data_IF_841367427064
#
_entry.id   IF_841367427064
#
_cell.length_a   1.000
_cell.length_b   1.000
_cell.length_c   1.000
_cell.angle_alpha   90.00
_cell.angle_beta   90.00
_cell.angle_gamma   90.00
#
_symmetry.space_group_name_H-M   'P 1'
#
loop_
_entity.id
_entity.type
_entity.pdbx_description
1 polymer ?
#
# COMPACT_ATOMS: atom_id res chain seq x y z
N UNK A 1 -9.51 34.47 -9.16
CA UNK A 1 -9.02 33.53 -9.70
C UNK A 1 -10.08 32.23 -9.17
N UNK A 2 -11.00 31.51 -9.66
CA UNK A 2 -11.55 30.47 -9.06
C UNK A 2 -10.88 29.49 -9.46
N UNK A 3 -10.34 28.74 -8.27
CA UNK A 3 -9.78 27.37 -8.47
C UNK A 3 -10.89 26.11 -9.07
N UNK A 4 -10.40 25.51 -10.08
CA UNK A 4 -11.18 24.03 -10.24
C UNK A 4 -11.66 23.96 -9.36
N UNK A 5 -13.00 22.79 -9.66
CA UNK A 5 -13.53 22.20 -8.39
C UNK A 5 -12.73 21.09 -7.82
N UNK A 6 -11.92 20.66 -8.45
CA UNK A 6 -10.81 19.52 -8.09
C UNK A 6 -10.37 20.04 -6.39
N UNK A 7 -9.51 21.84 -6.87
CA UNK A 7 -8.58 22.03 -6.09
C UNK A 7 -9.45 23.34 -4.63
N UNK A 8 -11.10 23.27 -4.95
CA UNK A 8 -11.60 23.78 -4.14
C UNK A 8 -11.51 23.28 -2.65
N UNK A 9 -11.34 21.98 -1.91
CA UNK A 9 -11.23 21.97 -1.00
C UNK A 9 -9.85 23.11 -0.37
N UNK A 10 -9.37 22.96 -0.84
CA UNK A 10 -7.79 23.52 -0.14
C UNK A 10 -7.90 25.17 -0.20
N UNK A 11 -9.09 25.98 -0.36
CA UNK A 11 -9.84 27.07 0.22
C UNK A 11 -9.78 27.12 1.43
N UNK A 12 -10.25 25.99 2.19
CA UNK A 12 -10.45 25.74 3.85
C UNK A 12 -9.10 25.29 4.72
N UNK A 13 -8.59 26.63 5.18
CA UNK A 13 -7.46 26.88 4.89
C UNK A 13 -6.88 25.14 6.27
N UNK A 14 -7.76 25.49 7.19
CA UNK A 14 -7.34 23.80 7.81
C UNK A 14 -7.63 22.48 7.35
N UNK A 15 -8.24 22.44 6.14
CA UNK A 15 -8.00 21.44 5.39
C UNK A 15 -6.14 21.18 4.51
N UNK A 16 -6.37 22.64 3.97
CA UNK A 16 -5.11 23.37 3.20
C UNK A 16 -3.86 22.76 4.44
N UNK A 17 -3.85 23.05 5.38
CA UNK A 17 -2.74 23.02 6.33
C UNK A 17 -2.66 21.69 6.69
N UNK A 18 -3.79 20.86 6.72
CA UNK A 18 -3.44 18.75 7.00
C UNK A 18 -2.73 18.41 5.91
N UNK A 19 -3.25 18.72 4.91
CA UNK A 19 -3.19 18.07 3.21
C UNK A 19 -1.44 18.30 3.36
N UNK A 20 -1.40 19.95 3.13
CA UNK A 20 0.11 20.01 2.90
C UNK A 20 1.55 19.29 3.75
N UNK A 21 1.03 19.56 4.74
CA UNK A 21 1.57 18.77 5.84
C UNK A 21 1.70 17.45 5.59
N UNK A 22 0.57 16.79 5.34
CA UNK A 22 0.72 15.54 5.25
C UNK A 22 1.57 15.04 3.83
N UNK A 23 1.10 15.74 2.80
CA UNK A 23 1.96 15.50 1.81
C UNK A 23 3.10 15.87 1.71
N UNK A 24 4.23 16.42 2.87
CA UNK A 24 5.45 16.41 2.76
C UNK A 24 5.98 15.46 3.59
N UNK A 25 5.01 14.82 4.39
CA UNK A 25 5.13 13.72 5.54
C UNK A 25 4.95 12.42 4.37
N UNK A 26 4.16 12.31 3.34
CA UNK A 26 4.19 11.39 2.65
C UNK A 26 5.34 10.93 1.41
N UNK A 27 5.65 12.31 1.57
CA UNK A 27 7.53 12.38 0.69
C UNK A 27 8.29 11.54 1.36
N UNK A 28 8.35 12.39 2.61
CA UNK A 28 9.67 11.78 3.46
C UNK A 28 9.53 10.36 3.74
N UNK A 29 8.51 10.11 3.92
CA UNK A 29 7.91 8.40 4.72
C UNK A 29 8.35 7.36 3.28
N UNK A 30 7.84 7.67 1.81
CA UNK A 30 8.40 6.97 0.59
C UNK A 30 9.82 7.55 0.63
N UNK A 31 10.52 8.26 0.87
CA UNK A 31 11.86 9.04 0.60
C UNK A 31 12.47 8.03 1.83
N UNK A 32 11.89 7.41 3.11
CA UNK A 32 12.23 6.61 3.87
C UNK A 32 12.74 5.44 3.91
N UNK A 33 11.44 5.06 3.25
CA UNK A 33 11.50 3.45 2.60
C UNK A 33 12.51 2.90 1.49
N UNK A 34 12.37 3.44 0.42
CA UNK A 34 13.84 3.56 0.07
C UNK A 34 15.06 3.96 0.67
N UNK A 35 15.57 4.74 1.40
CA UNK A 35 16.42 4.62 1.64
C UNK A 35 16.76 3.60 3.06
N UNK A 36 15.56 2.78 3.98
CA UNK A 36 15.96 2.23 4.57
C UNK A 36 16.28 0.38 3.81
N UNK A 37 15.26 0.46 2.71
CA UNK A 37 15.98 -0.53 2.26
C UNK A 37 17.35 -0.71 1.30
N UNK A 38 17.78 0.18 0.79
CA UNK A 38 18.93 0.65 -0.04
C UNK A 38 19.73 0.24 1.32
N UNK A 39 20.03 0.67 2.49
CA UNK A 39 20.80 0.66 3.67
C UNK A 39 20.91 -0.56 4.23
N UNK A 40 19.99 -1.51 4.02
CA UNK A 40 19.92 -2.59 5.08
C UNK A 40 20.34 -4.08 3.60
N UNK A 41 20.04 -3.67 2.34
CA UNK A 41 20.78 -3.96 1.47
C UNK A 41 22.22 -4.33 1.03
N UNK A 42 22.60 -2.93 0.97
CA UNK A 42 23.73 -2.79 0.91
C UNK A 42 24.94 -3.16 2.26
N UNK A 43 24.46 -3.17 3.71
CA UNK A 43 25.05 -3.38 4.50
C UNK A 43 24.80 -5.14 4.87
N UNK A 44 24.13 -5.60 4.55
CA UNK A 44 23.88 -6.89 4.75
C UNK A 44 24.66 -8.08 3.19
N UNK A 45 24.03 -7.31 2.03
CA UNK A 45 24.70 -7.91 0.89
C UNK A 45 23.36 -9.11 0.61
N UNK A 46 21.69 -9.12 1.53
CA UNK A 46 20.79 -10.07 1.48
C UNK A 46 19.78 -9.40 1.26
N UNK A 47 18.79 -9.89 0.43
CA UNK A 47 17.48 -9.47 -0.18
C UNK A 47 16.34 -9.82 0.86
N UNK A 48 16.75 -10.62 1.33
CA UNK A 48 15.91 -10.93 2.77
C UNK A 48 15.97 -10.20 3.69
N UNK A 49 16.86 -9.21 4.19
CA UNK A 49 16.79 -7.68 5.05
C UNK A 49 15.77 -6.87 4.01
N UNK A 50 15.93 -6.61 2.90
CA UNK A 50 15.13 -5.98 2.51
C UNK A 50 13.48 -6.18 2.72
N UNK A 51 13.37 -7.64 2.26
CA UNK A 51 11.74 -8.65 2.54
C UNK A 51 11.04 -8.52 3.46
N UNK A 52 12.14 -8.25 4.69
CA UNK A 52 11.75 -8.61 6.24
C UNK A 52 11.80 -7.15 6.73
N UNK A 53 12.32 -5.85 6.02
CA UNK A 53 12.12 -4.37 6.70
C UNK A 53 10.79 -3.87 5.81
N UNK A 54 10.38 -4.50 4.54
CA UNK A 54 9.60 -4.19 3.98
C UNK A 54 7.83 -4.63 4.49
N UNK A 55 8.47 -6.16 5.41
CA UNK A 55 7.43 -6.40 5.85
C UNK A 55 6.76 -5.81 7.48
N UNK A 56 8.04 -5.13 8.24
CA UNK A 56 7.90 -4.42 8.98
C UNK A 56 7.33 -3.41 9.22
N UNK A 57 7.50 -3.13 8.23
CA UNK A 57 6.70 -1.85 7.33
C UNK A 57 5.36 -1.88 7.81
N UNK A 58 5.08 -2.79 6.87
CA UNK A 58 3.24 -2.72 6.31
C UNK A 58 2.41 -4.04 6.58
N UNK A 59 2.90 -4.93 7.71
CA UNK A 59 2.59 -5.98 8.88
C UNK A 59 1.47 -5.65 9.85
N UNK A 60 2.23 -4.26 10.28
CA UNK A 60 1.23 -3.73 11.50
C UNK A 60 -0.02 -3.23 11.00
N UNK A 61 -0.19 -2.90 10.16
CA UNK A 61 -1.70 -2.64 9.01
C UNK A 61 -3.01 -3.60 9.23
N UNK A 62 -2.60 -4.77 9.05
CA UNK A 62 -2.87 -5.66 9.38
C UNK A 62 -3.56 -5.71 10.95
N UNK A 63 -2.70 -6.12 12.00
CA UNK A 63 -2.55 -6.25 13.07
C UNK A 63 -2.89 -5.54 14.30
N UNK A 64 -2.53 -3.92 13.87
CA UNK A 64 -2.64 -2.81 14.63
C UNK A 64 -4.00 -1.77 13.64
N UNK A 65 -4.03 -1.94 12.82
CA UNK A 65 -4.59 -0.97 11.89
C UNK A 65 -6.46 -1.09 12.66
N UNK A 66 -7.00 -2.06 12.70
CA UNK A 66 -7.84 -2.20 13.63
C UNK A 66 -8.63 -1.57 14.95
N UNK A 67 -7.55 -1.87 15.42
CA UNK A 67 -7.39 -0.86 16.72
C UNK A 67 -6.92 0.28 16.97
N UNK A 68 -6.69 0.99 16.24
CA UNK A 68 -5.72 2.46 15.52
C UNK A 68 -7.92 2.71 15.27
N UNK A 69 -8.62 2.41 14.42
CA UNK A 69 -9.98 2.79 14.28
C UNK A 69 -10.77 3.01 15.49
N UNK A 70 -11.03 1.62 16.37
CA UNK A 70 -11.52 1.89 17.29
C UNK A 70 -11.08 2.84 18.44
N UNK A 71 -9.47 3.04 18.77
CA UNK A 71 -9.13 3.66 19.05
C UNK A 71 -9.69 5.44 18.68
N UNK A 72 -9.32 5.78 17.57
CA UNK A 72 -9.78 6.83 16.78
C UNK A 72 -11.73 7.42 17.55
N UNK A 73 -12.06 6.20 17.58
CA UNK A 73 -13.36 6.60 17.91
C UNK A 73 -13.61 6.63 19.49
N UNK A 74 -12.43 6.36 20.25
CA UNK A 74 -12.58 6.63 22.06
C UNK A 74 -11.75 7.79 22.10
N UNK A 75 -10.53 8.22 21.37
CA UNK A 75 -10.11 9.25 21.87
C UNK A 75 -10.33 10.49 20.70
N UNK A 76 -10.17 12.00 21.00
CA UNK A 76 -9.70 12.71 19.80
C UNK A 76 -8.95 12.60 19.19
N UNK A 77 -9.20 12.87 17.37
CA UNK A 77 -8.65 12.24 16.91
C UNK A 77 -7.32 12.99 16.63
N UNK A 78 -7.34 14.40 16.55
CA UNK A 78 -6.51 15.21 16.72
C UNK A 78 -5.15 14.50 17.84
N UNK A 79 -5.70 14.29 19.60
CA UNK A 79 -4.46 13.91 19.90
C UNK A 79 -4.12 12.51 19.72
N UNK A 80 -4.79 11.76 19.45
CA UNK A 80 -4.72 10.02 18.49
C UNK A 80 -3.59 10.22 17.43
N UNK A 81 -3.96 11.16 16.84
CA UNK A 81 -2.92 11.87 15.09
C UNK A 81 -1.73 12.03 15.87
N UNK A 82 -1.33 13.32 16.82
CA UNK A 82 -0.16 13.92 17.05
C UNK A 82 0.47 12.88 18.11
N UNK A 83 -0.26 12.22 18.94
CA UNK A 83 0.49 11.24 19.81
C UNK A 83 1.27 10.30 18.67
N UNK A 84 0.93 9.81 17.52
CA UNK A 84 1.30 8.58 16.57
C UNK A 84 2.44 9.13 15.68
N UNK A 85 2.34 10.46 15.57
CA UNK A 85 2.52 11.58 14.83
C UNK A 85 4.31 11.63 15.35
N UNK A 86 4.35 11.92 16.81
CA UNK A 86 5.34 12.35 17.74
C UNK A 86 6.08 10.89 17.40
N UNK A 87 5.27 10.01 17.93
CA UNK A 87 6.13 8.77 17.63
C UNK A 87 7.01 8.67 16.57
N UNK A 88 6.26 8.65 15.37
CA UNK A 88 7.28 8.23 14.14
C UNK A 88 8.54 9.49 13.69
N UNK A 89 8.01 10.65 14.41
CA UNK A 89 8.87 11.96 14.27
C UNK A 89 10.08 11.20 15.22
N UNK A 90 10.06 10.82 16.46
CA UNK A 90 10.90 10.57 16.91
C UNK A 90 11.68 8.84 16.40
N UNK A 91 10.95 8.23 16.23
CA UNK A 91 11.95 6.82 15.66
C UNK A 91 12.75 7.45 13.92
N UNK A 92 11.68 7.90 13.35
CA UNK A 92 12.86 8.62 12.34
C UNK A 92 14.21 9.41 12.55
N UNK A 93 13.95 10.43 13.86
CA UNK A 93 15.16 10.72 14.19
C UNK A 93 16.20 10.10 14.49
N UNK A 94 15.57 9.17 15.48
CA UNK A 94 16.48 7.43 15.83
C UNK A 94 17.27 6.85 14.87
N UNK A 95 16.36 6.52 13.79
CA UNK A 95 16.97 6.38 12.42
C UNK A 95 18.47 7.17 11.68
N UNK A 96 18.01 8.70 11.83
CA UNK A 96 18.77 9.93 11.91
C UNK A 96 19.78 9.57 12.41
N UNK A 97 19.73 9.37 13.69
CA UNK A 97 21.18 8.92 14.82
C UNK A 97 21.82 7.99 14.27
N UNK A 98 21.14 6.93 14.23
CA UNK A 98 22.00 5.74 13.71
C UNK A 98 22.83 5.99 12.61
N UNK A 99 22.24 5.94 11.55
CA UNK A 99 22.76 6.29 10.54
C UNK A 99 23.65 7.36 10.43
N UNK A 100 23.57 8.97 11.56
CA UNK A 100 25.25 9.83 11.19
C UNK A 100 26.11 9.33 12.26
N UNK A 101 26.07 8.35 12.74
CA UNK A 101 26.78 7.53 13.76
C UNK A 101 27.47 6.57 13.75
N UNK A 102 27.25 5.07 12.08
CA UNK A 102 27.81 4.38 11.59
C UNK A 102 26.92 3.05 12.71
N UNK A 103 26.29 3.50 13.28
CA UNK A 103 25.55 2.89 14.05
C UNK A 103 24.04 1.71 13.70
N UNK A 104 23.72 1.88 12.40
CA UNK A 104 22.66 1.34 11.43
C UNK A 104 22.42 -0.26 11.26
N UNK A 105 22.82 -0.47 12.39
CA UNK A 105 22.64 -1.98 12.49
C UNK A 105 21.30 -2.86 11.73
N UNK A 106 21.14 -3.78 10.78
CA UNK A 106 19.57 -4.32 10.33
C UNK A 106 18.64 -4.27 11.11
N UNK A 107 19.04 -5.41 12.34
CA UNK A 107 18.01 -5.35 12.97
C UNK A 107 17.47 -4.22 13.54
N UNK A 108 18.10 -3.22 14.20
CA UNK A 108 17.35 -1.66 14.63
C UNK A 108 16.84 -0.84 13.83
N UNK A 109 17.12 -1.13 13.14
CA UNK A 109 16.42 -0.34 11.33
C UNK A 109 15.25 -1.80 11.53
N UNK A 110 15.20 -2.29 11.76
CA UNK A 110 13.53 -3.40 11.00
C UNK A 110 12.98 -2.98 12.56
N UNK A 111 13.78 -3.05 13.72
CA UNK A 111 12.47 -2.95 14.83
C UNK A 111 12.20 -1.47 14.89
N UNK A 112 12.89 -0.44 14.77
CA UNK A 112 12.21 1.11 14.12
C UNK A 112 11.20 0.94 13.35
N UNK A 113 11.71 0.71 12.08
CA UNK A 113 10.20 0.69 11.20
C UNK A 113 9.65 -0.41 11.57
N UNK A 114 8.97 -1.60 12.17
CA UNK A 114 7.87 -1.68 12.69
C UNK A 114 7.58 -1.33 13.94
N UNK A 115 8.04 -0.22 14.83
CA UNK A 115 7.47 0.45 15.57
C UNK A 115 6.85 1.60 15.08
N UNK A 116 7.13 2.57 13.84
CA UNK A 116 6.85 3.57 13.32
C UNK A 116 5.50 3.33 12.43
N UNK A 117 6.21 1.69 11.89
CA UNK A 117 4.38 1.06 11.11
C UNK A 117 3.41 0.51 11.68
N UNK A 118 3.60 0.39 13.20
CA UNK A 118 2.64 0.33 14.36
C UNK A 118 1.85 1.16 14.36
N UNK A 119 2.61 2.66 14.76
CA UNK A 119 2.43 3.97 15.13
C UNK A 119 1.30 4.34 13.82
N UNK A 120 1.59 4.19 12.55
CA UNK A 120 1.21 4.99 11.16
C UNK A 120 -0.29 3.96 11.33
N UNK A 121 -0.22 2.70 11.65
CA UNK A 121 -1.26 2.00 11.92
C UNK A 121 -2.45 2.37 12.72
N UNK A 122 -2.14 2.49 13.96
CA UNK A 122 -2.99 3.62 15.10
C UNK A 122 -3.72 5.46 14.35
N UNK A 123 -2.66 5.73 13.67
CA UNK A 123 -2.66 7.32 13.63
C UNK A 123 -3.90 7.19 12.28
N UNK A 124 -3.49 6.27 11.06
CA UNK A 124 -4.11 6.44 9.81
C UNK A 124 -6.10 6.40 9.88
N UNK A 125 -6.63 5.49 10.65
CA UNK A 125 -7.98 6.09 10.46
C UNK A 125 -8.28 7.13 11.34
N UNK A 126 -7.64 7.75 12.08
CA UNK A 126 -7.91 9.01 12.54
C UNK A 126 -7.42 10.43 11.55
N UNK A 127 -6.36 10.10 10.96
CA UNK A 127 -6.02 11.23 9.45
C UNK A 127 -7.29 10.60 8.79
N UNK A 128 -7.56 9.65 8.32
CA UNK A 128 -9.01 10.07 7.61
C UNK A 128 -10.05 9.91 7.93
N UNK A 129 -10.32 10.03 9.41
CA UNK A 129 -11.75 10.46 10.01
C UNK A 129 -12.02 11.95 10.46
N UNK A 130 -10.84 12.43 9.94
CA UNK A 130 -10.47 13.98 10.55
C UNK A 130 -10.73 14.56 8.79
N UNK A 131 -10.80 13.96 7.83
CA UNK A 131 -10.97 14.65 6.52
C UNK A 131 -12.11 15.21 5.98
N UNK A 132 -13.05 14.77 6.57
CA UNK A 132 -14.62 14.89 6.24
C UNK A 132 -15.13 16.41 7.18
N UNK A 133 -14.05 16.16 8.76
CA UNK A 133 -14.38 16.97 9.43
C UNK A 133 -14.18 18.59 9.08
N UNK A 134 -13.34 18.35 8.07
CA UNK A 134 -12.21 19.95 7.68
C UNK A 134 -12.69 20.65 6.18
N UNK A 135 -13.83 19.59 5.64
CA UNK A 135 -14.57 20.68 4.45
C UNK A 135 -16.13 20.48 4.38
N UNK A 136 -17.03 21.20 3.70
CA UNK A 136 -18.06 21.23 3.77
C UNK A 136 -18.23 19.59 2.58
N UNK A 137 -19.54 19.14 3.02
CA UNK A 137 -20.08 18.02 2.07
C UNK A 137 -19.71 18.39 0.49
N UNK A 138 -20.01 19.28 -0.01
CA UNK A 138 -20.10 19.54 -1.21
C UNK A 138 -18.64 19.41 -1.99
N UNK A 139 -17.70 19.88 -1.00
CA UNK A 139 -16.30 19.78 -1.09
C UNK A 139 -15.82 18.68 -0.66
N UNK A 140 -16.46 17.42 -0.30
CA UNK A 140 -16.10 16.30 0.44
C UNK A 140 -15.14 15.38 -0.80
N UNK A 141 -15.99 14.81 -2.15
CA UNK A 141 -15.84 14.12 -3.14
C UNK A 141 -14.05 14.85 -3.45
N UNK A 142 -14.16 16.50 -3.10
CA UNK A 142 -12.83 17.24 -3.97
C UNK A 142 -11.23 16.56 -3.25
N UNK A 143 -11.80 16.54 -1.51
CA UNK A 143 -11.14 16.35 -0.41
C UNK A 143 -10.32 15.17 -0.82
N UNK A 144 -11.32 14.29 -1.03
CA UNK A 144 -10.96 12.40 -1.03
C UNK A 144 -10.03 11.88 -2.15
N UNK A 145 -10.27 12.81 -3.42
CA UNK A 145 -9.65 12.86 -4.67
C UNK A 145 -8.20 13.71 -4.22
N UNK A 146 -8.19 14.74 -3.63
CA UNK A 146 -6.58 15.24 -3.14
C UNK A 146 -6.07 14.36 -2.48
N UNK A 147 -6.88 13.72 -1.47
CA UNK A 147 -6.33 12.64 -0.27
C UNK A 147 -5.48 11.34 -1.49
N UNK A 148 -6.20 10.55 -2.62
CA UNK A 148 -5.82 9.99 -3.30
C UNK A 148 -4.42 10.41 -4.04
N UNK A 149 -4.83 11.85 -4.73
CA UNK A 149 -3.87 12.55 -5.46
C UNK A 149 -2.41 12.04 -4.79
N UNK A 150 -2.62 12.81 -3.41
CA UNK A 150 -1.17 13.03 -2.25
C UNK A 150 -0.54 11.98 -2.27
N UNK A 151 -1.19 10.80 -2.14
CA UNK A 151 -0.70 9.16 -1.32
C UNK A 151 -0.09 8.90 -2.93
N UNK A 152 -0.24 9.41 -4.14
CA UNK A 152 0.16 8.23 -5.39
C UNK A 152 1.36 9.60 -5.66
N UNK A 153 1.21 11.04 -5.88
CA UNK A 153 2.33 11.51 -5.62
C UNK A 153 3.73 11.95 -4.96
N UNK A 154 3.06 11.20 -3.49
CA UNK A 154 4.20 10.76 -2.50
C UNK A 154 5.01 9.85 -2.97
N UNK A 155 4.32 8.80 -3.49
CA UNK A 155 5.07 7.36 -4.16
C UNK A 155 5.73 7.69 -5.19
N UNK A 156 5.44 9.14 -6.15
CA UNK A 156 6.61 8.92 -7.08
C UNK A 156 7.58 9.91 -6.90
N UNK A 157 7.42 11.10 -6.10
CA UNK A 157 8.46 12.05 -5.77
C UNK A 157 8.95 11.80 -4.75
N UNK A 158 9.09 10.68 -3.60
CA UNK A 158 9.94 10.25 -2.66
C UNK A 158 10.50 9.54 -2.68
N UNK A 159 10.56 8.51 -3.75
CA UNK A 159 11.92 7.91 -4.15
C UNK A 159 12.67 8.45 -5.26
N UNK A 160 12.41 9.27 -6.09
CA UNK A 160 13.28 10.61 -6.88
C UNK A 160 14.04 11.26 -5.87
N UNK A 161 13.11 12.03 -4.93
CA UNK A 161 14.06 12.80 -3.90
C UNK A 161 15.23 11.69 -3.20
N UNK A 162 14.92 10.67 -2.52
CA UNK A 162 15.63 9.89 -1.80
C UNK A 162 16.84 9.59 -2.57
N UNK A 163 16.80 9.32 -4.46
CA UNK A 163 18.27 9.06 -4.83
C UNK A 163 18.77 10.57 -4.40
N UNK A 164 18.48 11.72 -4.74
CA UNK A 164 18.98 13.13 -4.80
C UNK A 164 19.66 13.29 -3.30
N UNK A 165 18.72 12.86 -2.55
CA UNK A 165 19.29 13.56 -1.22
C UNK A 165 20.45 12.58 -0.73
N UNK A 166 20.09 11.12 -0.73
CA UNK A 166 21.39 9.64 -0.11
C UNK A 166 22.33 10.35 -1.24
N UNK A 167 22.33 10.35 -2.84
CA UNK A 167 23.49 10.92 -3.23
C UNK A 167 24.24 12.06 -2.77
N UNK A 168 23.88 13.33 -2.29
CA UNK A 168 24.59 14.28 -1.77
C UNK A 168 25.17 14.39 -0.38
N UNK A 169 24.41 14.06 0.06
CA UNK A 169 24.46 13.71 1.83
C UNK A 169 24.55 12.14 2.78
N UNK A 170 24.22 11.20 2.10
CA UNK A 170 23.86 10.17 2.66
C UNK A 170 22.71 9.85 3.34
N UNK A 171 22.45 8.46 4.07
CA UNK A 171 20.83 8.19 4.62
C UNK A 171 21.06 8.73 5.13
N UNK A 172 21.81 9.39 6.57
CA UNK A 172 20.96 10.15 7.56
C UNK A 172 20.43 11.39 7.09
N UNK A 173 20.71 12.28 6.03
CA UNK A 173 19.59 13.13 5.43
C UNK A 173 18.87 13.20 4.93
N UNK A 174 18.55 11.43 4.67
CA UNK A 174 17.21 10.88 3.47
C UNK A 174 16.37 10.75 5.02
N UNK A 175 16.64 10.13 6.40
CA UNK A 175 15.90 10.35 7.31
C UNK A 175 15.67 11.40 8.25
N UNK A 176 16.64 12.35 8.30
CA UNK A 176 16.04 13.77 9.09
C UNK A 176 15.53 14.70 8.34
N UNK A 177 15.04 14.19 6.99
CA UNK A 177 14.06 14.91 5.69
C UNK A 177 12.46 14.20 6.80
N UNK A 178 12.66 12.91 6.45
CA UNK A 178 11.83 12.24 7.03
C UNK A 178 11.28 13.18 8.38
N UNK A 179 11.82 13.33 9.13
CA UNK A 179 11.50 13.82 10.22
C UNK A 179 11.54 14.82 10.33
N UNK A 180 11.82 15.83 9.88
CA UNK A 180 11.22 17.33 9.70
C UNK A 180 10.02 17.55 9.10
N UNK A 181 9.31 16.56 8.22
CA UNK A 181 8.35 16.54 7.50
C UNK A 181 6.97 15.98 8.40
N UNK A 182 7.50 15.21 9.39
CA UNK A 182 6.68 14.71 10.46
C UNK A 182 6.16 15.95 11.31
N UNK A 183 7.65 17.05 11.71
CA UNK A 183 7.36 17.94 12.57
C UNK A 183 6.29 18.68 11.88
N UNK A 184 6.03 19.22 10.89
CA UNK A 184 5.09 19.91 9.34
C UNK A 184 3.81 19.38 9.74
N UNK A 185 3.71 18.10 10.25
CA UNK A 185 2.35 17.32 10.00
C UNK A 185 1.73 18.00 11.61
N UNK A 186 2.84 18.03 12.91
CA UNK A 186 2.27 18.12 14.28
C UNK A 186 2.16 19.73 14.13
N UNK A 187 2.88 20.51 13.31
CA UNK A 187 2.56 21.94 13.04
C UNK A 187 1.22 22.27 12.64
N UNK A 188 0.47 21.42 11.50
CA UNK A 188 -0.44 21.83 10.48
C UNK A 188 -1.32 20.94 11.68
N UNK A 189 -1.51 20.38 12.49
CA UNK A 189 -2.33 19.67 13.46
C UNK A 189 -2.64 20.45 14.90
N UNK A 190 -1.26 20.87 14.93
CA UNK A 190 -1.60 21.59 16.58
C UNK A 190 -2.59 22.48 16.64
N UNK A 191 -3.16 23.16 15.79
CA UNK A 191 -4.27 24.63 16.05
C UNK A 191 -5.32 23.77 15.48
N UNK A 192 -5.62 22.65 15.19
CA UNK A 192 -7.02 22.56 14.65
C UNK A 192 -7.94 22.05 15.82
N UNK A 193 -9.08 22.14 16.05
CA UNK A 193 -9.90 21.68 16.97
C UNK A 193 -10.77 21.11 16.34
N UNK A 194 -11.23 20.15 16.59
CA UNK A 194 -12.61 19.70 16.24
C UNK A 194 -13.39 18.89 17.73
N UNK A 195 -14.66 18.44 17.07
CA UNK A 195 -15.68 18.05 18.40
C UNK A 195 -14.96 16.69 18.87
N UNK A 196 -14.94 16.55 20.37
CA UNK A 196 -15.07 15.45 20.59
C UNK A 196 -15.70 14.55 20.31
N UNK A 197 -15.36 12.71 20.05
CA UNK A 197 -16.02 11.88 19.23
C UNK A 197 -16.95 11.67 20.05
N UNK A 198 -18.34 11.37 19.29
CA UNK A 198 -19.42 10.98 20.01
C UNK A 198 -19.82 9.35 20.14
N UNK A 199 -19.32 8.92 21.48
CA UNK A 199 -19.25 7.20 21.72
C UNK A 199 -19.89 6.49 20.36
N UNK A 200 -19.65 5.71 20.05
CA UNK A 200 -20.38 4.61 19.19
C UNK A 200 -20.15 3.70 20.12
N UNK A 201 -21.28 2.85 20.59
CA UNK A 201 -21.46 1.44 20.98
C UNK A 201 -21.08 0.95 20.19
N UNK A 202 -19.35 0.20 20.02
CA UNK A 202 -19.11 -0.44 18.61
C UNK A 202 -19.25 -1.67 18.95
N UNK A 203 -19.71 -2.56 17.72
CA UNK A 203 -18.87 -3.97 17.92
C UNK A 203 -17.72 -4.03 17.70
N UNK A 204 -17.72 -5.43 17.99
CA UNK A 204 -16.20 -6.08 18.59
C UNK A 204 -15.52 -6.07 17.61
N UNK A 205 -14.20 -5.44 17.23
CA UNK A 205 -13.60 -5.74 15.97
C UNK A 205 -13.35 -7.06 15.55
N UNK A 206 -13.26 -7.78 16.40
CA UNK A 206 -13.43 -9.52 16.48
C UNK A 206 -14.87 -9.99 15.59
N UNK A 207 -15.72 -9.37 15.74
CA UNK A 207 -16.36 -9.82 15.47
C UNK A 207 -16.95 -9.13 14.19
N UNK A 208 -16.38 -8.16 13.72
CA UNK A 208 -16.30 -6.80 12.55
C UNK A 208 -15.68 -8.06 11.13
N UNK A 209 -14.44 -8.33 11.68
CA UNK A 209 -13.32 -9.15 10.99
C UNK A 209 -14.05 -10.62 10.49
N UNK A 210 -14.41 -11.27 11.98
CA UNK A 210 -14.86 -12.60 11.71
C UNK A 210 -16.29 -12.38 10.58
N UNK A 211 -17.16 -11.42 10.79
CA UNK A 211 -18.46 -11.40 9.66
C UNK A 211 -18.51 -10.83 8.30
N UNK A 212 -17.51 -10.15 8.12
CA UNK A 212 -16.66 -9.96 7.19
C UNK A 212 -16.26 -11.01 6.55
N UNK A 213 -15.14 -11.82 7.27
CA UNK A 213 -14.81 -13.17 6.49
C UNK A 213 -15.77 -14.41 6.57
N UNK A 214 -16.48 -14.24 7.11
CA UNK A 214 -17.71 -15.09 6.66
C UNK A 214 -18.88 -14.92 5.70
N UNK A 215 -19.25 -13.38 5.68
CA UNK A 215 -19.81 -13.43 3.94
C UNK A 215 -19.11 -13.46 2.81
N UNK A 216 -17.37 -12.86 2.85
CA UNK A 216 -16.09 -13.55 2.01
C UNK A 216 -16.06 -14.68 1.66
N UNK A 217 -17.13 -15.76 2.56
CA UNK A 217 -16.70 -17.55 2.48
C UNK A 217 -18.09 -17.54 1.90
N UNK A 218 -19.06 -17.24 1.81
CA UNK A 218 -20.17 -17.15 1.28
C UNK A 218 -20.66 -16.91 -0.08
N UNK A 219 -20.24 -14.92 -0.23
CA UNK A 219 -20.29 -14.86 -1.27
C UNK A 219 -19.61 -15.05 -2.52
N UNK A 220 -20.01 -15.82 -3.69
CA UNK A 220 -18.81 -16.51 -4.60
C UNK A 220 -17.86 -14.82 -5.10
N UNK A 221 -18.60 -13.77 -5.44
CA UNK A 221 -17.76 -12.82 -6.49
C UNK A 221 -16.52 -12.89 -5.12
N UNK A 222 -16.90 -12.39 -4.02
CA UNK A 222 -15.82 -11.78 -2.77
C UNK A 222 -14.77 -12.92 -2.79
N UNK A 223 -15.45 -14.26 -2.57
CA UNK A 223 -14.26 -15.49 -2.03
C UNK A 223 -13.27 -15.56 -3.54
N UNK A 224 -14.22 -15.59 -4.46
CA UNK A 224 -13.38 -15.38 -6.05
C UNK A 224 -11.88 -14.18 -6.45
N UNK A 225 -12.41 -12.79 -5.75
CA UNK A 225 -11.68 -11.50 -5.89
C UNK A 225 -10.69 -11.74 -4.48
N UNK A 226 -10.91 -12.45 -3.44
CA UNK A 226 -10.38 -12.50 -1.86
C UNK A 226 -8.77 -13.46 -2.24
N UNK A 227 -9.27 -14.38 -3.16
CA UNK A 227 -8.67 -15.74 -3.53
C UNK A 227 -7.53 -15.05 -4.28
N UNK A 228 -7.97 -14.37 -5.18
CA UNK A 228 -6.75 -13.96 -6.59
C UNK A 228 -6.01 -12.88 -5.85
N UNK A 229 -7.20 -11.70 -5.13
CA UNK A 229 -5.72 -10.69 -4.38
C UNK A 229 -5.02 -11.69 -3.31
N UNK A 230 -5.05 -12.94 -2.73
CA UNK A 230 -3.86 -13.68 -1.62
C UNK A 230 -3.57 -13.87 -2.63
N UNK A 231 -3.15 -14.81 -3.53
CA UNK A 231 -2.04 -15.28 -4.15
C UNK A 231 -1.49 -13.75 -5.15
N UNK A 232 -2.18 -12.84 -5.27
CA UNK A 232 -1.08 -12.00 -5.76
C UNK A 232 -0.45 -11.00 -4.93
N UNK A 233 -0.97 -11.23 -3.57
CA UNK A 233 -0.78 -10.82 -2.51
C UNK A 233 0.87 -11.21 -2.15
N UNK A 234 0.76 -12.91 -2.27
CA UNK A 234 1.77 -13.26 -2.18
C UNK A 234 3.00 -13.81 -2.88
N UNK A 235 2.28 -13.69 -4.15
CA UNK A 235 3.40 -14.02 -5.07
C UNK A 235 3.95 -12.75 -6.44
N UNK A 236 3.22 -11.58 -6.45
CA UNK A 236 3.70 -10.59 -7.01
C UNK A 236 3.84 -9.88 -6.26
N UNK A 237 3.14 -9.20 -5.57
CA UNK A 237 3.31 -7.64 -4.43
C UNK A 237 4.96 -7.76 -3.67
N UNK A 238 5.79 -9.10 -3.74
CA UNK A 238 6.83 -9.16 -2.58
C UNK A 238 7.62 -8.10 -3.90
N UNK A 239 7.68 -7.90 -5.35
CA UNK A 239 8.84 -7.60 -6.11
C UNK A 239 8.75 -5.84 -5.66
N UNK A 240 8.10 -5.35 -5.13
CA UNK A 240 8.09 -3.92 -4.54
C UNK A 240 9.31 -3.92 -3.16
N UNK A 241 9.06 -5.32 -2.20
CA UNK A 241 10.31 -4.99 -1.26
C UNK A 241 11.62 -5.37 -2.08
N UNK A 242 11.47 -5.71 -3.03
CA UNK A 242 13.09 -6.71 -3.59
C UNK A 242 13.44 -5.48 -4.38
N UNK A 243 12.88 -4.54 -4.94
CA UNK A 243 13.71 -3.25 -5.72
C UNK A 243 14.44 -2.94 -5.40
N UNK A 244 15.23 -2.58 -4.42
CA UNK A 244 16.66 -2.48 -4.00
C UNK A 244 17.82 -3.15 -4.18
N UNK A 245 17.27 -4.75 -3.56
CA UNK A 245 18.20 -5.89 -3.59
C UNK A 245 18.22 -6.27 -5.23
N UNK A 246 17.65 -6.10 -6.48
CA UNK A 246 17.50 -6.15 -7.46
C UNK A 246 18.26 -5.09 -8.06
N UNK A 247 18.39 -3.78 -7.67
CA UNK A 247 19.15 -2.66 -8.30
C UNK A 247 20.43 -2.93 -7.92
N UNK A 248 21.13 -3.15 -6.92
CA UNK A 248 22.38 -3.16 -6.47
C UNK A 248 23.14 -4.91 -6.62
N UNK A 249 21.83 -6.33 -6.24
CA UNK A 249 22.69 -7.44 -6.62
C UNK A 249 22.54 -7.78 -8.30
N UNK A 250 21.83 -7.13 -9.09
CA UNK A 250 21.34 -7.27 -10.65
C UNK A 250 22.54 -6.42 -11.56
N UNK A 251 22.03 -5.26 -11.15
CA UNK A 251 22.54 -3.95 -11.96
C UNK A 251 23.90 -3.36 -11.45
N UNK A 252 24.39 -3.92 -10.15
CA UNK A 252 25.14 -3.35 -9.33
C UNK A 252 25.15 -1.70 -9.62
N UNK A 253 23.72 -1.57 -8.99
CA UNK A 253 24.18 -0.11 -9.22
C UNK A 253 23.87 0.21 -7.29
N UNK A 254 24.57 0.76 -6.97
CA UNK A 254 24.05 1.61 -5.57
C UNK A 254 23.46 3.06 -5.08
N UNK A 255 23.86 3.55 -6.15
CA UNK A 255 23.70 5.20 -6.02
C UNK A 255 22.35 5.99 -6.58
N UNK A 256 21.57 5.27 -7.73
CA UNK A 256 20.32 5.55 -8.11
C UNK A 256 19.44 4.65 -8.76
N UNK A 257 20.50 3.14 -9.22
CA UNK A 257 19.30 2.34 -9.61
C UNK A 257 17.71 2.31 -8.72
N UNK A 258 18.18 1.80 -7.21
CA UNK A 258 16.43 2.04 -6.64
C UNK A 258 15.86 3.22 -6.85
N UNK A 259 16.23 4.22 -6.45
CA UNK A 259 15.33 5.32 -7.36
C UNK A 259 15.04 5.35 -8.46
N UNK A 260 15.35 4.95 -9.30
CA UNK A 260 15.06 5.03 -10.80
C UNK A 260 13.74 4.25 -10.44
N UNK A 261 14.21 2.78 -10.44
CA UNK A 261 13.21 1.47 -10.06
C UNK A 261 11.59 1.63 -9.52
N UNK A 262 11.91 2.55 -8.74
CA UNK A 262 10.81 2.72 -7.65
C UNK A 262 10.17 3.90 -8.17
N UNK A 263 10.63 4.90 -8.72
CA UNK A 263 10.14 6.14 -9.51
C UNK A 263 8.95 5.47 -10.61
N UNK A 264 10.10 4.60 -11.50
CA UNK A 264 9.49 4.38 -12.82
C UNK A 264 8.15 2.99 -11.89
N UNK A 265 8.18 2.83 -11.32
CA UNK A 265 7.27 1.88 -10.67
C UNK A 265 6.22 2.73 -10.09
N UNK A 266 6.24 3.53 -9.66
CA UNK A 266 5.44 5.04 -9.67
C UNK A 266 4.82 5.55 -10.48
N UNK A 267 5.51 5.71 -11.67
CA UNK A 267 5.12 6.61 -13.05
C UNK A 267 3.99 5.73 -13.69
N UNK A 268 4.66 4.44 -13.51
CA UNK A 268 3.20 3.65 -14.28
C UNK A 268 2.39 3.48 -13.64
N UNK A 269 2.36 3.24 -12.38
CA UNK A 269 0.85 3.38 -11.31
C UNK A 269 0.13 4.42 -11.61
N UNK A 270 0.69 5.59 -11.53
CA UNK A 270 -0.39 6.74 -12.22
C UNK A 270 -1.11 6.74 -13.56
N UNK A 271 0.03 6.40 -14.16
CA UNK A 271 -0.45 6.18 -15.71
C UNK A 271 -1.74 5.27 -15.51
N UNK A 272 -1.85 4.43 -15.28
CA UNK A 272 -3.03 3.10 -15.00
C UNK A 272 -3.87 4.06 -13.99
N UNK A 273 -3.71 4.23 -13.33
CA UNK A 273 -5.00 5.26 -12.21
C UNK A 273 -5.81 6.41 -12.99
N UNK A 274 -4.58 6.86 -13.91
CA UNK A 274 -5.33 7.91 -14.50
C UNK A 274 -6.65 7.56 -16.00
N UNK A 275 -6.17 6.44 -16.35
CA UNK A 275 -6.53 5.17 -17.23
C UNK A 275 -7.60 4.17 -17.04
N UNK A 276 -7.28 3.81 -16.07
CA UNK A 276 -8.45 2.78 -15.47
C UNK A 276 -9.73 2.89 -15.43
N UNK A 277 -10.30 4.12 -15.34
CA UNK A 277 -11.51 4.74 -15.24
C UNK A 277 -11.79 4.30 -16.76
N UNK A 278 -11.32 5.18 -18.33
CA UNK A 278 -11.63 4.84 -19.51
C UNK A 278 -11.54 3.58 -19.86
N UNK A 279 -10.66 2.45 -19.21
CA UNK A 279 -10.78 1.07 -19.44
C UNK A 279 -11.52 0.29 -19.33
N UNK A 280 -12.18 0.61 -18.20
CA UNK A 280 -13.54 0.09 -17.20
C UNK A 280 -14.88 0.76 -18.16
N UNK A 281 -14.68 1.33 -17.92
CA UNK A 281 -16.15 2.44 -18.65
C UNK A 281 -16.01 1.55 -19.73
N UNK A 282 -15.35 1.27 -21.08
CA UNK A 282 -15.55 0.62 -21.98
C UNK A 282 -15.34 -1.00 -22.55
N UNK A 283 -14.92 -1.77 -21.40
CA UNK A 283 -14.91 -2.99 -21.10
C UNK A 283 -15.07 -3.91 -19.98
N UNK A 284 -15.64 -3.09 -18.99
CA UNK A 284 -16.32 -3.64 -17.71
C UNK A 284 -15.42 -3.77 -16.95
N UNK A 285 -15.45 -3.39 -15.47
CA UNK A 285 -14.77 -4.43 -14.63
C UNK A 285 -14.33 -5.76 -14.21
N UNK A 286 -15.47 -6.10 -15.11
CA UNK A 286 -14.22 -7.84 -15.16
C UNK A 286 -13.62 -8.36 -15.95
N UNK A 287 -13.60 -7.86 -17.03
CA UNK A 287 -12.60 -7.45 -18.39
C UNK A 287 -11.49 -7.19 -18.19
N UNK A 288 -11.71 -5.73 -17.61
CA UNK A 288 -10.05 -5.22 -17.45
C UNK A 288 -9.29 -5.62 -16.02
N UNK A 289 -9.65 -6.34 -14.81
CA UNK A 289 -9.37 -7.48 -13.95
C UNK A 289 -8.40 -8.46 -14.57
N UNK A 290 -9.61 -9.48 -15.13
CA UNK A 290 -8.71 -10.65 -16.08
C UNK A 290 -7.67 -10.21 -16.87
N UNK A 291 -8.11 -8.95 -17.79
CA UNK A 291 -6.70 -8.90 -18.65
C UNK A 291 -5.46 -8.94 -17.48
N UNK A 292 -5.33 -7.93 -16.78
CA UNK A 292 -4.14 -7.02 -15.72
C UNK A 292 -3.54 -8.41 -14.80
N UNK A 293 -4.61 -9.53 -14.42
CA UNK A 293 -4.06 -10.57 -13.91
C UNK A 293 -3.46 -11.70 -15.04
N UNK A 294 -4.17 -11.59 -15.88
CA UNK A 294 -3.11 -12.69 -16.78
C UNK A 294 -1.55 -11.97 -17.72
N UNK A 295 -1.95 -10.47 -17.97
CA UNK A 295 -0.56 -9.67 -18.00
C UNK A 295 0.71 -9.94 -17.18
N UNK A 296 0.04 -9.66 -15.96
CA UNK A 296 0.95 -9.41 -14.60
C UNK A 296 2.27 -10.67 -14.56
N UNK A 297 1.98 -11.76 -14.59
CA UNK A 297 2.93 -12.78 -14.58
C UNK A 297 3.93 -12.50 -15.78
N UNK A 298 3.46 -12.14 -16.97
CA UNK A 298 4.40 -11.92 -18.09
C UNK A 298 5.51 -10.65 -18.07
N UNK A 299 4.65 -9.42 -17.44
CA UNK A 299 5.15 -8.19 -17.10
C UNK A 299 6.38 -8.53 -15.92
N UNK A 300 6.54 -9.47 -15.12
CA UNK A 300 7.35 -9.77 -14.06
C UNK A 300 8.37 -10.31 -14.57
N UNK A 301 8.22 -11.68 -15.26
CA UNK A 301 8.97 -12.29 -16.20
C UNK A 301 10.28 -11.18 -17.13
N UNK A 302 9.58 -10.17 -17.66
CA UNK A 302 10.13 -9.62 -18.66
C UNK A 302 11.15 -8.45 -17.55
N UNK A 303 10.76 -8.12 -16.54
CA UNK A 303 11.03 -7.43 -15.00
C UNK A 303 12.45 -8.36 -15.06
N UNK A 304 12.48 -9.05 -14.92
CA UNK A 304 13.27 -10.47 -14.02
C UNK A 304 14.74 -10.70 -15.33
N UNK A 305 14.12 -10.88 -16.49
CA UNK A 305 14.78 -11.07 -17.51
C UNK A 305 15.49 -9.46 -17.87
N UNK A 306 15.30 -8.88 -17.72
CA UNK A 306 15.93 -7.43 -18.21
C UNK A 306 17.38 -7.21 -17.95
N UNK A 307 18.03 -6.92 -19.45
CA UNK A 307 19.79 -7.60 -19.40
C UNK A 307 20.63 -5.58 -18.64
N UNK A 308 19.53 -5.00 -18.47
CA UNK A 308 20.02 -3.82 -18.56
C UNK A 308 19.05 -2.97 -17.43
N UNK A 309 19.91 -1.88 -16.73
CA UNK A 309 19.03 -1.25 -16.00
C UNK A 309 17.93 -0.18 -16.50
N UNK A 310 18.23 0.08 -17.83
CA UNK A 310 17.29 0.59 -18.55
C UNK A 310 16.31 -0.01 -19.04
N UNK A 311 16.27 -1.13 -19.33
CA UNK A 311 15.43 -1.92 -19.89
C UNK A 311 14.62 -2.25 -18.47
N UNK A 312 15.08 -2.66 -17.30
CA UNK A 312 14.79 -2.87 -15.95
C UNK A 312 13.55 -1.66 -15.87
N UNK A 313 13.79 -0.46 -15.68
CA UNK A 313 13.36 0.64 -15.95
C UNK A 313 11.43 0.70 -16.64
N UNK A 314 12.36 0.42 -17.90
CA UNK A 314 10.75 -0.03 -18.79
C UNK A 314 10.13 -0.82 -18.23
N UNK A 315 10.25 -1.91 -18.04
CA UNK A 315 9.83 -3.22 -17.78
C UNK A 315 9.65 -3.08 -16.13
N UNK A 316 9.30 -2.19 -14.91
CA UNK A 316 8.97 -2.54 -14.04
C UNK A 316 7.71 -0.65 -14.03
N UNK A 317 8.24 -0.04 -14.87
CA UNK A 317 6.92 1.20 -15.34
C UNK A 317 5.85 -0.19 -15.42
N UNK A 318 5.77 -0.83 -16.37
CA UNK A 318 5.05 -1.66 -16.83
C UNK A 318 4.27 -2.54 -15.83
N UNK A 319 4.93 -2.96 -14.91
CA UNK A 319 4.89 -3.91 -13.61
C UNK A 319 4.03 -2.70 -12.87
N UNK A 320 4.65 -2.21 -12.60
CA UNK A 320 3.48 -0.46 -11.48
C UNK A 320 2.20 -0.42 -12.12
N UNK A 321 2.14 -0.54 -13.54
CA UNK A 321 0.90 -0.02 -14.03
C UNK A 321 -0.23 -1.50 -13.80
N UNK A 322 0.18 -2.65 -14.21
CA UNK A 322 -0.43 -3.66 -14.24
C UNK A 322 -0.78 -4.00 -12.96
N UNK A 323 0.28 -3.76 -11.89
CA UNK A 323 -0.36 -4.36 -10.35
C UNK A 323 -1.10 -3.28 -9.95
N UNK A 324 -0.92 -1.75 -10.15
CA UNK A 324 -2.20 -1.01 -9.36
C UNK A 324 -3.42 -1.55 -9.98
N UNK A 325 -3.17 -1.25 -11.53
CA UNK A 325 -4.61 -1.91 -12.10
C UNK A 325 -5.34 -3.07 -11.36
N UNK A 326 -4.30 -3.97 -11.54
CA UNK A 326 -4.95 -5.07 -10.24
C UNK A 326 -5.90 -4.84 -9.14
N UNK A 327 -4.61 -4.14 -8.36
CA UNK A 327 -5.27 -3.94 -6.66
C UNK A 327 -6.07 -2.84 -6.70
N UNK A 328 -6.56 -1.78 -7.86
CA UNK A 328 -7.59 -0.65 -7.72
C UNK A 328 -8.56 -1.53 -8.41
N UNK A 329 -8.91 -2.42 -9.12
CA UNK A 329 -9.87 -3.53 -9.62
C UNK A 329 -10.46 -4.16 -8.44
N UNK A 330 -9.58 -4.90 -7.85
CA UNK A 330 -9.91 -5.83 -6.73
C UNK A 330 -10.79 -4.52 -5.60
N UNK A 331 -10.37 -3.51 -5.30
CA UNK A 331 -11.07 -2.73 -4.23
C UNK A 331 -12.26 -2.53 -5.35
N UNK A 332 -12.03 -1.90 -5.99
CA UNK A 332 -13.40 -1.70 -6.33
C UNK A 332 -14.80 -2.72 -6.66
N UNK A 333 -14.32 -3.67 -7.57
CA UNK A 333 -15.49 -4.85 -7.36
C UNK A 333 -15.66 -5.14 -5.79
N UNK A 334 -14.58 -5.29 -5.02
CA UNK A 334 -14.92 -5.41 -3.19
C UNK A 334 -16.07 -4.54 -2.95
N UNK A 335 -15.90 -3.03 -3.13
CA UNK A 335 -17.16 -2.28 -2.70
C UNK A 335 -18.24 -2.15 -3.83
N UNK A 336 -17.96 -2.40 -4.57
CA UNK A 336 -19.08 -2.86 -5.69
C UNK A 336 -20.18 -4.02 -5.61
N UNK A 337 -19.84 -5.06 -5.24
CA UNK A 337 -20.32 -6.22 -4.17
C UNK A 337 -20.42 -6.39 -3.23
N UNK A 338 -19.80 -5.80 -2.06
CA UNK A 338 -20.29 -5.51 -0.71
C UNK A 338 -21.40 -5.15 -0.16
N UNK A 339 -22.64 -5.22 -0.12
CA UNK A 339 -23.44 -4.69 0.85
C UNK A 339 -23.42 -3.86 1.83
N UNK A 340 -23.78 -2.37 1.35
CA UNK A 340 -23.86 -1.17 2.11
C UNK A 340 -23.19 -1.10 3.78
N UNK A 341 -24.18 -2.46 4.15
CA UNK A 341 -24.00 -2.68 5.87
C UNK A 341 -22.61 -3.38 6.23
N UNK A 342 -22.03 -4.58 5.19
CA UNK A 342 -21.28 -5.15 5.56
C UNK A 342 -20.11 -4.65 4.69
N UNK A 343 -19.86 -3.22 3.54
CA UNK A 343 -18.99 -3.29 2.88
C UNK A 343 -17.72 -2.90 3.83
N UNK A 344 -17.43 -1.65 5.12
CA UNK A 344 -16.53 -1.87 5.61
C UNK A 344 -15.75 -2.88 6.31
N UNK A 345 -16.75 -4.02 6.62
CA UNK A 345 -15.94 -5.33 7.08
C UNK A 345 -15.77 -6.07 6.07
N UNK A 346 -15.74 -6.17 4.67
CA UNK A 346 -14.89 -6.94 3.79
C UNK A 346 -13.82 -6.06 3.19
N UNK A 347 -14.08 -5.06 3.11
CA UNK A 347 -12.49 -3.82 3.31
C UNK A 347 -11.79 -4.34 4.35
N UNK A 348 -12.29 -4.62 5.49
CA UNK A 348 -11.29 -5.04 6.82
C UNK A 348 -10.84 -6.02 6.25
N UNK A 349 -11.58 -7.06 6.06
CA UNK A 349 -11.04 -8.27 5.97
C UNK A 349 -10.12 -8.47 4.54
N UNK A 350 -10.37 -7.67 4.00
CA UNK A 350 -9.02 -7.38 2.39
C UNK A 350 -7.73 -6.80 2.85
N UNK A 351 -7.81 -6.06 3.95
CA UNK A 351 -6.93 -4.98 4.44
C UNK A 351 -6.10 -6.03 5.37
N UNK A 352 -6.50 -7.22 6.14
CA UNK A 352 -6.27 -7.83 6.97
C UNK A 352 -5.43 -8.63 5.90
N UNK A 353 -6.12 -9.27 5.02
CA UNK A 353 -5.38 -10.33 4.05
C UNK A 353 -3.90 -9.49 3.21
N UNK A 354 -3.74 -8.35 2.93
CA UNK A 354 -2.79 -7.61 2.23
C UNK A 354 -1.65 -7.58 3.26
N UNK A 355 -2.48 -7.01 4.45
CA UNK A 355 -0.94 -7.02 5.39
C UNK A 355 -0.85 -8.02 5.87
N UNK A 356 -0.69 -9.13 5.64
CA UNK A 356 -0.41 -10.47 6.30
C UNK A 356 0.78 -11.12 4.87
N UNK A 357 -0.43 -11.28 3.92
CA UNK A 357 0.46 -12.24 2.78
C UNK A 357 1.00 -11.46 1.89
N UNK A 358 1.32 -9.89 1.63
CA UNK A 358 2.21 -9.86 1.45
C UNK A 358 4.04 -8.85 2.04
N UNK A 359 4.08 -9.32 3.56
CA UNK A 359 4.66 -9.09 4.48
C UNK A 359 5.09 -10.41 4.06
N UNK A 360 4.45 -12.09 4.14
CA UNK A 360 4.78 -13.14 4.26
C UNK A 360 5.59 -13.56 3.13
N UNK A 361 4.74 -13.10 1.99
CA UNK A 361 5.38 -13.33 0.45
C UNK A 361 7.02 -12.42 0.62
N UNK A 362 7.33 -11.07 0.73
CA UNK A 362 8.40 -10.66 1.00
C UNK A 362 9.70 -10.94 1.89
N UNK A 363 9.35 -11.82 3.08
CA UNK A 363 10.24 -12.27 3.72
C UNK A 363 10.50 -13.62 2.78
N UNK A 364 9.53 -14.44 2.34
CA UNK A 364 10.03 -15.51 1.79
C UNK A 364 10.73 -15.53 0.60
N UNK A 365 9.77 -14.33 -0.38
CA UNK A 365 10.88 -14.02 -1.63
C UNK A 365 12.10 -13.47 -1.59
N UNK A 366 12.45 -13.08 -0.50
CA UNK A 366 13.75 -12.48 -0.13
C UNK A 366 14.47 -13.64 0.41
N UNK A 367 14.32 -14.24 1.18
CA UNK A 367 15.27 -15.44 1.69
C UNK A 367 15.08 -16.16 0.51
N UNK A 368 14.20 -16.94 0.21
CA UNK A 368 14.91 -17.81 -1.54
C UNK A 368 15.46 -17.22 -2.33
N UNK A 369 15.15 -15.69 -2.44
CA UNK A 369 16.13 -14.95 -3.55
C UNK A 369 17.77 -14.78 -2.99
N UNK A 370 17.94 -14.86 -1.80
CA UNK A 370 19.63 -15.06 -1.39
C UNK A 370 20.09 -16.68 -1.73
N UNK A 371 19.33 -17.70 -1.58
CA UNK A 371 19.92 -18.58 -1.79
C UNK A 371 19.67 -19.35 -3.48
N UNK A 372 18.59 -18.70 -4.33
CA UNK A 372 18.92 -18.95 -5.91
C UNK A 372 18.86 -18.06 -6.74
N UNK A 373 19.14 -16.50 -6.22
CA UNK A 373 19.39 -15.35 -7.32
C UNK A 373 18.08 -14.50 -7.05
N UNK A 374 18.09 -13.34 -7.41
CA UNK A 374 16.62 -12.15 -7.19
C UNK A 374 15.86 -12.38 -8.87
N UNK A 375 16.90 -12.77 -9.53
CA UNK A 375 16.21 -13.18 -11.43
C UNK A 375 14.91 -14.49 -11.18
N UNK A 376 15.73 -15.24 -10.96
CA UNK A 376 15.24 -16.55 -10.52
C UNK A 376 13.70 -16.71 -9.62
N UNK A 377 14.26 -16.13 -8.66
CA UNK A 377 12.87 -16.12 -7.83
C UNK A 377 11.92 -15.75 -8.29
N UNK A 378 12.00 -14.41 -9.24
CA UNK A 378 10.90 -13.59 -9.14
C UNK A 378 10.29 -14.03 -10.66
N UNK A 379 10.93 -14.72 -11.30
CA UNK A 379 10.76 -15.69 -12.61
C UNK A 379 9.66 -16.47 -12.11
N UNK A 380 10.55 -17.61 -11.17
CA UNK A 380 9.77 -18.88 -10.35
C UNK A 380 8.47 -18.26 -9.49
N UNK A 381 8.20 -16.85 -8.82
CA UNK A 381 7.08 -16.40 -8.32
C UNK A 381 6.07 -16.14 -9.58
N UNK A 382 6.59 -15.67 -10.48
CA UNK A 382 5.38 -15.33 -11.70
C UNK A 382 4.84 -16.53 -12.55
N UNK A 383 5.60 -17.35 -12.77
CA UNK A 383 5.12 -18.59 -13.28
C UNK A 383 4.15 -19.10 -12.25
N UNK A 384 4.50 -19.45 -10.74
CA UNK A 384 3.69 -20.16 -10.33
C UNK A 384 2.12 -18.71 -9.97
N UNK A 385 2.38 -17.75 -10.22
CA UNK A 385 1.18 -16.78 -10.17
C UNK A 385 0.39 -17.31 -11.17
N UNK A 386 0.98 -17.23 -12.13
CA UNK A 386 0.15 -17.94 -14.07
C UNK A 386 -0.36 -19.32 -13.49
N UNK A 387 0.93 -19.80 -13.10
CA UNK A 387 -0.65 -21.49 -12.62
C UNK A 387 -1.39 -21.67 -12.18
N UNK A 388 -1.46 -20.81 -10.63
CA UNK A 388 -2.34 -20.34 -9.95
C UNK A 388 -3.60 -19.84 -10.46
N UNK A 389 -3.55 -18.56 -11.47
CA UNK A 389 -4.53 -18.22 -12.26
C UNK A 389 -5.24 -19.06 -13.47
N UNK A 390 -4.32 -19.84 -14.07
CA UNK A 390 -4.93 -20.59 -15.04
C UNK A 390 -5.68 -21.98 -13.82
N UNK A 391 -4.62 -22.49 -13.03
CA UNK A 391 -5.43 -23.67 -12.65
C UNK A 391 -7.01 -23.18 -11.66
N UNK A 392 -7.00 -21.74 -11.25
CA UNK A 392 -8.18 -21.30 -10.84
C UNK A 392 -9.14 -21.04 -12.26
N UNK A 393 -8.86 -20.70 -13.23
CA UNK A 393 -10.12 -20.46 -14.49
C UNK A 393 -10.31 -22.30 -14.52
N UNK A 394 -9.72 -23.00 -14.77
CA UNK A 394 -10.14 -24.26 -15.22
C UNK A 394 -10.87 -25.12 -13.52
N UNK A 395 -10.42 -25.19 -12.41
CA UNK A 395 -10.96 -25.68 -11.51
C UNK A 395 -11.82 -24.79 -11.10
N UNK A 396 -12.48 -23.99 -11.00
CA UNK A 396 -13.57 -22.79 -10.96
C UNK A 396 -13.73 -21.67 -11.60
N UNK A 397 -14.60 -22.48 -12.98
CA UNK A 397 -14.80 -21.46 -13.87
C UNK A 397 -15.83 -20.53 -13.49
N UNK A 398 -16.74 -20.56 -13.21
CA UNK A 398 -17.71 -19.66 -11.71
C UNK A 398 -16.80 -18.68 -11.78
N UNK A 399 -15.70 -18.79 -10.91
CA UNK A 399 -15.40 -17.54 -10.57
C UNK A 399 -14.74 -16.64 -11.00
N UNK A 400 -14.13 -16.28 -12.66
CA UNK A 400 -14.09 -15.54 -13.79
C UNK A 400 -15.47 -14.60 -13.90
N UNK A 401 -16.59 -15.59 -13.95
CA UNK A 401 -18.16 -15.11 -14.33
C UNK A 401 -18.66 -14.39 -12.74
N UNK A 402 -18.21 -14.53 -11.50
CA UNK A 402 -19.04 -13.70 -10.24
C UNK A 402 -18.31 -12.94 -9.79
N UNK A 403 -16.78 -12.45 -10.86
CA UNK A 403 -16.66 -11.25 -10.76
C UNK A 403 -17.35 -10.30 -11.86
N UNK A 404 -17.83 -10.18 -12.58
CA UNK A 404 -19.14 -9.47 -13.37
C UNK A 404 -19.97 -8.46 -12.13
N UNK A 405 -20.33 -7.35 -12.93
CA UNK A 405 -21.55 -6.66 -11.89
C UNK A 405 -22.45 -7.52 -11.34
N UNK A 406 -22.80 -7.27 -10.18
CA UNK A 406 -24.16 -8.01 -9.59
C UNK A 406 -25.28 -7.92 -10.18
N UNK A 407 -25.71 -6.50 -11.01
CA UNK A 407 -27.02 -6.56 -11.86
C UNK A 407 -26.65 -7.65 -12.91
N UNK A 408 -25.81 -8.05 -13.75
CA UNK A 408 -25.66 -9.18 -14.50
C UNK A 408 -25.23 -10.10 -13.95
N UNK A 409 -25.33 -10.97 -12.66
CA UNK A 409 -24.98 -12.18 -12.21
C UNK A 409 -26.94 -12.48 -11.43
N UNK A 410 -27.78 -12.29 -11.61
CA UNK A 410 -28.94 -12.31 -11.01
C UNK A 410 -28.99 -12.20 -9.11
N UNK A 411 -29.82 -12.32 -8.64
CA UNK A 411 -29.69 -12.25 -6.99
C UNK A 411 -28.25 -13.34 -6.80
N UNK A 412 -28.32 -12.84 -5.51
CA UNK A 412 -27.02 -13.71 -5.06
C UNK A 412 -27.05 -14.91 -4.94
N UNK A 413 -27.01 -16.22 -5.80
CA UNK A 413 -27.18 -17.77 -4.94
C UNK A 413 -26.39 -17.95 -3.67
N UNK A 414 -27.42 -17.85 -2.41
CA UNK A 414 -27.05 -17.93 -1.32
C UNK A 414 -26.70 -19.07 -1.17
N UNK A 415 -25.57 -20.07 -0.97
CA UNK A 415 -25.73 -21.28 -0.66
C UNK A 415 -26.31 -21.71 0.38
N UNK A 416 -27.12 -22.86 0.18
CA UNK A 416 -28.08 -23.39 1.10
C UNK A 416 -27.20 -23.35 2.63
N UNK A 417 -28.10 -23.02 3.30
CA UNK A 417 -27.43 -23.02 4.49
C UNK A 417 -27.17 -24.46 5.13
N UNK A 418 -26.41 -24.87 5.39
CA UNK A 418 -25.85 -26.93 6.25
C UNK A 418 -27.18 -26.94 7.45
N UNK A 419 -27.93 -27.70 7.19
CA UNK A 419 -28.95 -28.23 7.63
C UNK A 419 -28.22 -28.24 9.53
N UNK A 420 -29.09 -27.70 10.65
CA UNK A 420 -28.54 -27.71 11.92
C UNK A 420 -29.53 -29.51 12.28
N UNK A 421 -28.10 -30.11 11.99
CA UNK A 421 -28.54 -31.69 12.47
C UNK A 421 -28.32 -31.49 14.71
#
# INVERSE_FOLDING_TARGET
MQLPRALAPLRHRRYAALWTGAFASNIGTWMEAVAVGILVTTTTGRAGWAGLVAAAAFAPNAFIGPFGGALADRIPRRTLLLGTTAVQATLAAGLTALAAFDAAEPWAVTLIVLASGCAGALGFPAYQSMMPDLVPREDLTGAIALGAAQWNLGRVVGPALAGLVIGFGGFEWAFAVNTVSFLAVIVAIAPIRLPAPTLREGESIATAIRDGARYARREVGIRALMTYLAINSLFAAPFIALIPAVALKVFDDERGGTAALVTAQGVGAVVMALTLGLLTARWGHRHVLLSLITVLPASLIFYAIAPTLEVAVVAIMLVGAVYLGCLSSFMTIAQLRAPTELRGRVMSAILVLLGTLYPLGSVLQGAIADEIGLRATTVGAAVILAGAFFAIRILRPGFDHALGDPEEAGPPELAPEPALG
#
